data_IF_448928085728
#
_entry.id   IF_448928085728
#
_cell.length_a   1.000
_cell.length_b   1.000
_cell.length_c   1.000
_cell.angle_alpha   90.00
_cell.angle_beta   90.00
_cell.angle_gamma   90.00
#
_symmetry.space_group_name_H-M   'P 1'
#
loop_
_entity.id
_entity.type
_entity.pdbx_description
1 polymer ?
#
# COMPACT_ATOMS: atom_id res chain seq x y z
N UNK A 1 41.94 32.76 -31.36
CA UNK A 1 41.94 33.77 -30.02
C UNK A 1 41.73 35.06 -30.77
N UNK A 2 40.72 35.55 -30.04
CA UNK A 2 40.38 36.93 -29.87
C UNK A 2 39.18 36.32 -29.53
N UNK A 3 38.41 37.54 -28.41
CA UNK A 3 37.28 37.15 -27.44
C UNK A 3 36.51 38.54 -28.12
N UNK A 4 34.90 38.24 -28.31
CA UNK A 4 34.33 39.59 -27.88
C UNK A 4 33.05 39.21 -27.02
N UNK A 5 32.82 40.28 -26.16
CA UNK A 5 32.02 39.83 -25.64
C UNK A 5 30.70 40.35 -25.98
N UNK A 6 29.29 39.59 -25.65
CA UNK A 6 27.88 40.16 -26.10
C UNK A 6 27.51 40.10 -24.53
N UNK A 7 27.10 41.16 -23.73
CA UNK A 7 26.13 42.01 -23.15
C UNK A 7 25.23 42.67 -23.46
N UNK A 8 24.12 42.74 -23.61
CA UNK A 8 23.43 43.35 -23.58
C UNK A 8 21.92 42.85 -22.63
N UNK A 9 22.41 43.09 -21.48
CA UNK A 9 21.37 43.24 -20.33
C UNK A 9 20.40 44.52 -20.16
N UNK A 10 19.48 44.40 -19.00
CA UNK A 10 18.92 45.57 -18.83
C UNK A 10 17.37 45.74 -19.58
N UNK A 11 16.32 45.54 -19.37
CA UNK A 11 15.69 45.90 -17.73
C UNK A 11 13.80 45.70 -17.57
N UNK A 12 13.68 45.18 -17.05
CA UNK A 12 12.11 45.16 -16.37
C UNK A 12 11.51 44.12 -16.86
N UNK A 13 11.30 42.51 -15.99
CA UNK A 13 10.45 42.49 -14.87
C UNK A 13 9.03 42.91 -14.31
N UNK A 14 8.29 41.89 -13.76
CA UNK A 14 7.06 42.47 -13.44
C UNK A 14 5.74 42.57 -14.67
N UNK A 15 5.11 41.40 -15.36
CA UNK A 15 3.63 41.11 -15.44
C UNK A 15 3.63 39.61 -15.39
N UNK A 16 3.89 38.97 -14.45
CA UNK A 16 3.68 37.77 -13.70
C UNK A 16 2.20 38.20 -13.17
N UNK A 17 1.15 37.13 -13.17
CA UNK A 17 -0.18 37.33 -12.57
C UNK A 17 -1.74 38.07 -13.36
N UNK A 18 -1.76 36.78 -14.52
CA UNK A 18 -3.15 37.71 -14.86
C UNK A 18 -3.94 36.50 -15.58
N UNK A 19 -3.25 35.19 -15.94
CA UNK A 19 -3.98 33.80 -16.35
C UNK A 19 -4.06 32.83 -15.12
N UNK A 20 -4.47 33.11 -14.33
CA UNK A 20 -4.66 32.28 -12.82
C UNK A 20 -5.93 33.13 -12.97
N UNK A 21 -7.55 32.09 -13.15
CA UNK A 21 -8.49 32.30 -12.31
C UNK A 21 -9.50 32.23 -13.48
N UNK A 22 -10.38 30.78 -13.35
CA UNK A 22 -11.87 31.16 -13.80
C UNK A 22 -12.35 29.85 -14.86
N UNK A 23 -13.04 28.69 -14.24
CA UNK A 23 -13.61 27.58 -14.65
C UNK A 23 -12.64 26.58 -15.44
N UNK A 24 -12.95 25.02 -14.48
CA UNK A 24 -14.23 25.04 -13.80
C UNK A 24 -14.25 23.50 -13.39
N UNK A 25 -14.22 22.76 -12.73
CA UNK A 25 -14.53 21.20 -12.61
C UNK A 25 -13.26 20.60 -11.60
N UNK A 26 -13.80 21.05 -10.43
CA UNK A 26 -13.73 20.10 -9.18
C UNK A 26 -14.04 19.28 -9.27
N UNK A 27 -13.77 17.91 -9.85
CA UNK A 27 -13.97 16.68 -10.16
C UNK A 27 -12.86 16.10 -8.64
N UNK A 28 -13.67 16.14 -7.56
CA UNK A 28 -12.55 15.42 -7.02
C UNK A 28 -12.22 14.45 -7.34
N UNK A 29 -10.52 13.92 -7.35
CA UNK A 29 -10.20 12.42 -7.01
C UNK A 29 -10.82 11.54 -6.32
N UNK A 30 -12.26 11.36 -6.70
CA UNK A 30 -12.35 9.91 -5.83
C UNK A 30 -10.91 9.11 -5.75
N UNK A 31 -10.20 9.29 -4.81
CA UNK A 31 -9.38 7.98 -4.21
C UNK A 31 -10.29 7.00 -3.91
N UNK A 32 -10.52 6.18 -5.70
CA UNK A 32 -11.09 5.07 -5.79
C UNK A 32 -9.75 3.80 -4.62
N UNK A 33 -10.65 3.75 -3.45
CA UNK A 33 -9.80 2.65 -2.89
C UNK A 33 -9.88 1.73 -3.52
N UNK A 34 -8.54 1.22 -4.09
CA UNK A 34 -8.77 0.20 -4.58
C UNK A 34 -8.55 -1.36 -3.44
N UNK A 35 -9.73 -2.26 -4.17
CA UNK A 35 -10.49 -3.08 -3.12
C UNK A 35 -8.60 -3.82 -2.20
N UNK A 36 -8.68 -3.31 -1.22
CA UNK A 36 -7.95 -3.83 -0.10
C UNK A 36 -7.72 -5.78 -0.60
N UNK A 37 -6.56 -6.05 -1.10
CA UNK A 37 -6.16 -7.22 -1.59
C UNK A 37 -6.29 -8.33 -0.43
N UNK A 38 -7.83 -8.75 -0.70
CA UNK A 38 -7.82 -10.51 -0.33
C UNK A 38 -7.13 -10.98 0.52
N UNK A 39 -7.15 -10.77 2.16
CA UNK A 39 -5.57 -11.66 2.92
C UNK A 39 -5.41 -13.00 2.38
N UNK A 40 -6.80 -13.45 2.25
CA UNK A 40 -6.77 -15.29 1.92
C UNK A 40 -6.41 -16.00 0.51
N UNK A 41 -7.06 -14.91 -0.57
CA UNK A 41 -6.56 -14.74 -1.99
C UNK A 41 -4.88 -15.05 -2.23
N UNK A 42 -4.18 -13.49 -1.25
CA UNK A 42 -2.64 -13.83 -1.27
C UNK A 42 -1.90 -14.92 -0.45
N UNK A 43 -2.28 -15.33 0.70
CA UNK A 43 -1.64 -16.00 1.16
C UNK A 43 -1.93 -17.40 0.43
N UNK A 44 -3.14 -17.60 -0.32
CA UNK A 44 -3.46 -19.07 -1.30
C UNK A 44 -2.71 -19.06 -2.69
N UNK A 45 -2.03 -17.98 -2.89
CA UNK A 45 -1.20 -17.61 -4.50
C UNK A 45 0.55 -17.30 -3.94
N UNK A 46 0.97 -17.43 -2.51
CA UNK A 46 2.28 -17.18 -2.10
C UNK A 46 1.94 -19.00 -1.75
N UNK A 47 1.59 -19.68 -1.45
CA UNK A 47 1.19 -21.35 -1.11
C UNK A 47 1.22 -21.72 -2.29
N UNK A 48 0.69 -21.40 -3.06
CA UNK A 48 0.61 -21.95 -4.64
C UNK A 48 1.97 -21.82 -5.60
N UNK A 49 2.74 -20.50 -5.25
CA UNK A 49 4.21 -20.60 -6.01
C UNK A 49 5.07 -21.31 -5.65
N UNK A 50 5.31 -21.24 -3.73
CA UNK A 50 5.93 -22.71 -3.63
C UNK A 50 5.60 -24.24 -3.62
N UNK A 51 4.02 -24.22 -4.11
CA UNK A 51 4.29 -25.96 -4.20
C UNK A 51 4.49 -26.13 -5.98
N UNK A 52 3.65 -24.80 -7.08
CA UNK A 52 3.96 -25.49 -8.34
C UNK A 52 5.85 -25.04 -8.90
N UNK A 53 7.16 -24.72 -7.81
CA UNK A 53 8.27 -24.62 -8.38
C UNK A 53 8.60 -23.40 -8.47
N UNK A 54 8.26 -22.30 -8.06
CA UNK A 54 7.79 -20.87 -8.58
C UNK A 54 8.47 -20.06 -7.34
N UNK A 55 9.63 -19.81 -7.08
CA UNK A 55 10.18 -19.16 -5.77
C UNK A 55 10.19 -17.87 -5.60
N UNK A 56 10.63 -17.27 -6.81
CA UNK A 56 11.29 -16.15 -7.25
C UNK A 56 9.59 -15.34 -6.88
N UNK A 57 8.44 -16.05 -7.87
CA UNK A 57 7.28 -15.33 -7.53
C UNK A 57 6.44 -15.45 -6.61
N UNK A 58 6.73 -16.65 -4.92
CA UNK A 58 6.14 -16.70 -4.03
C UNK A 58 7.04 -15.29 -3.33
N UNK A 59 8.98 -15.20 -3.87
CA UNK A 59 9.19 -13.98 -2.66
C UNK A 59 7.88 -12.93 -3.31
N UNK A 60 8.24 -12.71 -4.33
CA UNK A 60 6.88 -11.13 -4.81
C UNK A 60 6.10 -10.79 -4.23
N UNK A 61 5.13 -11.97 -3.58
CA UNK A 61 3.96 -11.47 -3.00
C UNK A 61 4.53 -11.80 -1.90
N UNK A 62 5.77 -11.25 -0.65
CA UNK A 62 5.82 -11.30 0.28
C UNK A 62 5.99 -9.70 0.68
N UNK A 63 5.63 -9.38 1.54
CA UNK A 63 5.30 -7.22 1.64
C UNK A 63 6.60 -7.47 1.82
N UNK A 64 6.80 -5.94 1.12
CA UNK A 64 7.93 -5.55 1.47
C UNK A 64 8.81 -5.66 2.81
N UNK A 65 7.48 -4.87 3.98
CA UNK A 65 8.19 -4.96 5.47
C UNK A 65 8.35 -6.33 5.85
N UNK A 66 7.80 -7.37 5.61
CA UNK A 66 7.88 -8.63 5.91
C UNK A 66 9.24 -9.14 5.38
N UNK A 67 9.82 -8.82 4.46
CA UNK A 67 11.28 -9.05 4.08
C UNK A 67 12.39 -8.48 4.90
N UNK A 68 12.39 -8.02 5.55
CA UNK A 68 13.48 -7.27 6.66
C UNK A 68 14.54 -8.62 6.92
N UNK A 69 15.69 -8.07 6.34
CA UNK A 69 16.32 -8.64 6.20
C UNK A 69 17.09 -9.83 5.18
N UNK A 70 15.66 -10.42 4.22
CA UNK A 70 15.47 -11.07 3.70
C UNK A 70 15.71 -10.95 2.24
N UNK A 71 16.61 -10.92 1.65
CA UNK A 71 16.42 -10.37 0.23
C UNK A 71 16.36 -11.72 -0.82
N UNK A 72 15.78 -12.26 -1.99
CA UNK A 72 15.94 -12.71 -2.81
C UNK A 72 16.84 -14.33 -2.73
N UNK A 73 18.02 -14.15 -2.41
CA UNK A 73 19.18 -15.02 -3.14
C UNK A 73 18.68 -16.11 -1.15
N UNK A 74 19.01 -15.11 -0.14
CA UNK A 74 18.16 -15.65 1.16
C UNK A 74 17.03 -16.57 0.83
N UNK A 75 16.06 -16.03 0.21
CA UNK A 75 14.42 -16.61 0.19
C UNK A 75 15.55 -17.83 -0.64
N UNK A 76 15.89 -17.78 -1.80
CA UNK A 76 16.01 -19.64 -3.07
C UNK A 76 16.93 -20.32 -2.07
N UNK A 77 17.85 -19.95 -1.19
CA UNK A 77 18.64 -20.70 -0.28
C UNK A 77 17.50 -21.47 0.60
N UNK A 78 16.88 -20.56 1.41
CA UNK A 78 15.79 -20.85 2.37
C UNK A 78 14.67 -21.92 1.43
N UNK A 79 14.39 -22.05 0.55
CA UNK A 79 13.32 -22.48 -0.48
C UNK A 79 13.61 -23.86 -0.58
N UNK A 80 15.53 -23.94 -0.80
CA UNK A 80 15.69 -25.18 -1.49
C UNK A 80 15.97 -26.26 -0.26
N UNK A 81 16.41 -25.84 0.63
CA UNK A 81 16.50 -26.35 1.77
C UNK A 81 15.12 -26.67 3.13
N UNK A 82 13.86 -26.03 2.84
CA UNK A 82 13.33 -26.33 3.36
C UNK A 82 11.79 -25.52 3.26
N UNK A 83 11.70 -26.27 1.83
CA UNK A 83 10.33 -26.15 1.08
C UNK A 83 8.72 -26.81 1.94
N UNK A 84 9.12 -28.06 2.00
CA UNK A 84 7.84 -28.33 2.57
C UNK A 84 7.87 -27.81 4.28
N UNK A 85 8.21 -27.07 5.05
CA UNK A 85 8.61 -26.20 6.26
C UNK A 85 7.70 -25.13 5.74
N UNK A 86 7.60 -24.42 4.38
CA UNK A 86 7.12 -23.29 3.99
C UNK A 86 5.62 -23.38 3.52
N UNK A 87 5.57 -24.69 2.69
CA UNK A 87 4.49 -24.83 2.27
C UNK A 87 3.40 -25.61 3.76
N UNK A 88 4.07 -25.79 4.57
CA UNK A 88 3.04 -26.26 6.06
C UNK A 88 2.66 -25.51 6.75
N UNK A 89 3.89 -23.85 6.52
CA UNK A 89 3.79 -23.02 7.12
C UNK A 89 2.23 -22.40 6.42
N UNK A 90 2.39 -22.10 4.94
CA UNK A 90 2.01 -21.15 3.88
C UNK A 90 0.19 -21.73 4.56
N UNK A 91 0.07 -23.42 4.57
CA UNK A 91 -1.40 -24.40 4.89
C UNK A 91 -1.93 -23.39 6.21
N UNK A 92 -1.21 -23.06 7.44
CA UNK A 92 -1.32 -23.25 8.15
C UNK A 92 -1.53 -21.64 8.75
N UNK A 93 -1.45 -20.74 8.23
CA UNK A 93 -1.20 -19.34 7.61
C UNK A 93 -2.74 -18.98 6.98
N UNK A 94 -3.15 -20.10 6.17
CA UNK A 94 -4.41 -19.95 5.18
C UNK A 94 -5.30 -20.50 6.07
N UNK A 95 -5.34 -21.63 6.95
CA UNK A 95 -6.73 -21.85 7.29
C UNK A 95 -6.93 -20.95 8.73
N UNK A 96 -5.71 -20.34 9.80
CA UNK A 96 -5.97 -19.48 10.29
C UNK A 96 -6.55 -18.30 9.74
N UNK A 97 -6.32 -17.26 8.57
CA UNK A 97 -7.00 -16.44 7.93
C UNK A 97 -8.06 -16.42 7.32
N UNK A 98 -8.38 -18.03 6.75
CA UNK A 98 -9.57 -18.65 6.50
C UNK A 98 -10.71 -18.56 7.62
N UNK A 99 -10.28 -18.58 8.84
CA UNK A 99 -11.33 -19.10 10.28
C UNK A 99 -11.68 -17.90 10.83
N UNK A 100 -10.21 -16.83 10.27
CA UNK A 100 -10.60 -15.36 11.16
C UNK A 100 -11.93 -14.60 10.64
N UNK A 101 -12.34 -13.52 11.60
CA UNK A 101 -13.42 -12.44 11.05
C UNK A 101 -12.97 -11.53 10.00
N UNK A 102 -13.43 -11.39 9.38
CA UNK A 102 -13.96 -10.59 8.05
C UNK A 102 -13.59 -8.91 9.01
N UNK A 103 -12.12 -8.20 9.16
CA UNK A 103 -12.14 -7.04 10.09
C UNK A 103 -12.91 -6.12 9.04
N UNK A 104 -14.54 -5.93 9.03
CA UNK A 104 -14.76 -4.62 8.18
C UNK A 104 -14.63 -3.72 8.91
N UNK A 105 -14.04 -2.59 8.39
CA UNK A 105 -13.61 -1.27 8.73
C UNK A 105 -14.40 -0.48 8.18
N UNK A 106 -14.88 0.46 8.59
CA UNK A 106 -15.72 1.85 7.44
C UNK A 106 -15.68 3.09 8.61
N UNK A 107 -15.13 4.23 7.50
CA UNK A 107 -15.13 5.18 7.96
C UNK A 107 -16.18 6.34 7.83
N UNK A 108 -16.74 6.58 9.32
CA UNK A 108 -17.82 7.48 9.30
C UNK A 108 -17.04 9.18 9.55
N UNK A 109 -18.28 9.83 9.13
CA UNK A 109 -18.39 11.20 9.91
C UNK A 109 -19.14 11.50 10.85
N UNK A 110 -18.46 11.82 12.18
CA UNK A 110 -19.39 11.66 13.29
C UNK A 110 -19.09 13.51 13.82
N UNK A 111 -20.14 13.44 14.70
CA UNK A 111 -19.98 15.47 15.03
C UNK A 111 -18.73 15.85 15.89
N UNK A 112 -17.67 14.60 16.29
CA UNK A 112 -16.63 14.88 16.56
C UNK A 112 -15.34 14.95 15.49
N UNK A 113 -15.96 14.69 14.77
CA UNK A 113 -15.11 14.20 13.55
C UNK A 113 -14.62 13.04 12.72
N UNK A 114 -14.39 12.94 11.79
CA UNK A 114 -14.01 11.43 11.29
C UNK A 114 -13.87 10.33 12.58
N UNK A 115 -14.23 9.08 12.14
CA UNK A 115 -14.42 8.30 12.93
C UNK A 115 -14.22 6.66 11.99
N UNK A 116 -13.34 5.80 12.67
CA UNK A 116 -13.45 4.27 12.25
C UNK A 116 -14.46 3.13 12.77
N UNK A 117 -15.45 2.60 12.01
CA UNK A 117 -16.08 1.86 12.85
C UNK A 117 -15.22 0.18 12.63
N UNK A 118 -15.16 -0.60 13.76
CA UNK A 118 -14.84 -2.06 13.58
C UNK A 118 -15.83 -2.79 13.70
N UNK A 119 -16.55 -3.54 12.65
CA UNK A 119 -17.32 -5.27 12.91
C UNK A 119 -16.80 -5.84 13.83
N UNK A 120 -17.01 -6.00 15.24
CA UNK A 120 -17.29 -6.71 15.62
C UNK A 120 -18.29 -8.28 15.78
N UNK A 121 -17.90 -8.82 16.59
CA UNK A 121 -19.17 -10.29 16.59
C UNK A 121 -20.51 -9.72 17.23
N UNK A 122 -20.16 -8.96 17.85
CA UNK A 122 -21.22 -8.08 18.61
C UNK A 122 -22.08 -6.93 17.82
N UNK A 123 -21.59 -6.42 16.34
CA UNK A 123 -21.71 -5.40 15.68
C UNK A 123 -20.82 -4.56 15.13
N UNK A 124 -21.06 -3.60 14.90
CA UNK A 124 -20.17 -1.75 14.74
C UNK A 124 -19.81 -1.48 16.11
N UNK A 125 -18.85 -1.32 16.17
CA UNK A 125 -17.84 -0.69 17.43
C UNK A 125 -16.71 0.80 17.29
N UNK A 126 -16.68 1.39 17.60
CA UNK A 126 -15.86 2.90 17.09
C UNK A 126 -14.34 2.46 18.14
N UNK A 127 -13.78 1.90 17.21
CA UNK A 127 -12.36 1.91 16.87
C UNK A 127 -11.37 3.26 18.03
N UNK A 128 -11.37 4.37 17.02
CA UNK A 128 -10.66 5.22 18.03
C UNK A 128 -11.51 6.66 17.10
N UNK A 129 -11.56 7.98 17.36
CA UNK A 129 -11.57 9.23 16.67
C UNK A 129 -9.83 8.70 15.96
N UNK A 130 -10.61 9.58 13.97
CA UNK A 130 -9.56 9.52 13.74
C UNK A 130 -8.71 11.12 13.86
N UNK A 131 -7.95 11.18 14.40
CA UNK A 131 -6.91 11.95 15.07
C UNK A 131 -7.11 13.17 15.99
N UNK A 132 -6.75 13.58 17.11
CA UNK A 132 -5.47 14.62 17.43
C UNK A 132 -4.50 13.82 18.43
N UNK A 133 -3.54 13.50 16.92
CA UNK A 133 -2.06 13.47 17.56
C UNK A 133 -1.57 15.36 17.88
N UNK A 134 -1.68 15.59 19.28
CA UNK A 134 -1.03 17.00 19.59
C UNK A 134 -0.08 16.06 20.96
#
# INVERSE_FOLDING_TARGET
MTWTVGTIGLRGSLCIAACLLLLGGAGCPRDVHAPEPDPVAAIAAYRDALAEGRPRDAFALIHPDAREGLDLEGFLVLYSGHRDALLEQAERVLALASDAPPEQRARVMTRLGPAELVKTEEGWRLDRPVGTGR
#
